data_IF_509563716734
#
_entry.id   IF_509563716734
#
_cell.length_a   1.000
_cell.length_b   1.000
_cell.length_c   1.000
_cell.angle_alpha   90.00
_cell.angle_beta   90.00
_cell.angle_gamma   90.00
#
_symmetry.space_group_name_H-M   'P 1'
#
loop_
_entity.id
_entity.type
_entity.pdbx_description
1 polymer ?
#
# COMPACT_ATOMS: atom_id res chain seq x y z
N UNK A 1 -11.22 -3.55 4.33
CA UNK A 1 -9.12 -4.39 3.99
C UNK A 1 -9.12 -5.80 3.88
N UNK A 2 -10.18 -6.59 4.11
CA UNK A 2 -9.71 -8.47 3.70
C UNK A 2 -9.79 -8.75 2.10
N UNK A 3 -10.94 -7.58 1.51
CA UNK A 3 -11.04 -7.99 -0.38
C UNK A 3 -9.39 -7.71 -0.60
N UNK A 4 -9.08 -6.99 -0.27
CA UNK A 4 -7.35 -6.31 -0.53
C UNK A 4 -6.31 -7.05 -0.47
N UNK A 5 -6.39 -7.92 0.75
CA UNK A 5 -5.23 -8.92 1.32
C UNK A 5 -5.75 -10.29 0.56
N UNK A 6 -6.79 -10.65 0.33
CA UNK A 6 -7.01 -11.94 -0.67
C UNK A 6 -6.92 -11.53 -1.79
N UNK A 7 -6.77 -10.22 -2.36
CA UNK A 7 -6.11 -10.25 -3.52
C UNK A 7 -4.60 -10.10 -3.67
N UNK A 8 -3.91 -9.08 -2.87
CA UNK A 8 -2.34 -9.89 -2.63
C UNK A 8 -1.91 -11.08 -2.84
N UNK A 9 -2.35 -11.96 -2.02
CA UNK A 9 -2.78 -13.20 -1.49
C UNK A 9 -2.79 -14.26 -2.40
N UNK A 10 -3.99 -13.87 -4.04
CA UNK A 10 -4.41 -15.13 -4.41
C UNK A 10 -3.62 -14.43 -6.24
N UNK A 11 -3.95 -12.91 -6.92
CA UNK A 11 -3.28 -12.85 -7.43
C UNK A 11 -2.69 -11.22 -7.96
N UNK A 12 -1.87 -10.64 -7.82
CA UNK A 12 -1.58 -9.46 -7.85
C UNK A 12 -1.38 -8.83 -9.63
N UNK A 13 -1.67 -9.71 -9.77
CA UNK A 13 -1.28 -9.88 -11.83
C UNK A 13 -2.66 -9.49 -12.18
N UNK A 14 -4.14 -9.94 -11.73
CA UNK A 14 -5.21 -9.72 -12.07
C UNK A 14 -5.46 -8.93 -11.65
N UNK A 15 -6.30 -8.10 -12.86
CA UNK A 15 -7.20 -6.72 -12.69
C UNK A 15 -7.91 -7.11 -11.20
N UNK A 16 -7.73 -5.79 -10.46
CA UNK A 16 -8.98 -6.15 -8.74
C UNK A 16 -10.30 -6.32 -9.28
N UNK A 17 -10.86 -6.04 -10.34
CA UNK A 17 -12.53 -6.05 -10.49
C UNK A 17 -12.54 -7.35 -11.33
N UNK A 18 -11.59 -8.02 -11.49
CA UNK A 18 -11.96 -9.35 -12.10
C UNK A 18 -12.51 -10.37 -11.16
N UNK A 19 -11.85 -10.18 -10.15
CA UNK A 19 -12.37 -10.97 -8.89
C UNK A 19 -14.22 -11.12 -8.73
N UNK A 20 -14.73 -10.16 -9.51
CA UNK A 20 -16.15 -10.07 -10.06
C UNK A 20 -16.57 -10.70 -11.04
N UNK A 21 -15.72 -11.15 -11.63
CA UNK A 21 -15.99 -11.37 -12.91
C UNK A 21 -16.71 -13.11 -12.77
N UNK A 22 -17.89 -13.63 -13.44
CA UNK A 22 -18.44 -14.56 -13.37
C UNK A 22 -18.12 -16.20 -14.59
N UNK A 23 -17.06 -15.52 -15.42
CA UNK A 23 -16.75 -16.47 -16.29
C UNK A 23 -15.97 -17.46 -15.46
N UNK A 24 -15.76 -18.70 -15.35
CA UNK A 24 -14.55 -19.40 -15.06
C UNK A 24 -13.28 -19.70 -15.84
N UNK A 25 -12.65 -19.59 -15.40
CA UNK A 25 -11.35 -19.75 -16.56
C UNK A 25 -10.82 -20.48 -15.34
N UNK A 26 -10.35 -21.72 -15.86
CA UNK A 26 -9.45 -22.78 -14.70
C UNK A 26 -10.06 -22.68 -13.37
N UNK A 27 -8.90 -22.78 -12.52
CA UNK A 27 -8.94 -23.52 -11.13
C UNK A 27 -9.75 -22.39 -10.48
N UNK A 28 -9.86 -21.06 -10.89
CA UNK A 28 -10.13 -19.94 -9.83
C UNK A 28 -11.78 -19.77 -10.43
N UNK A 29 -12.40 -19.82 -8.56
CA UNK A 29 -13.57 -19.98 -8.31
C UNK A 29 -14.49 -18.48 -8.47
N UNK A 30 -15.06 -18.62 -9.87
CA UNK A 30 -15.19 -17.37 -10.29
C UNK A 30 -16.88 -16.41 -9.29
N UNK A 31 -16.15 -14.92 -9.11
CA UNK A 31 -17.49 -14.33 -8.32
C UNK A 31 -16.72 -14.63 -6.95
N UNK A 32 -15.42 -14.71 -6.75
CA UNK A 32 -15.44 -14.93 -4.66
C UNK A 32 -16.10 -13.73 -4.06
N UNK A 33 -15.46 -12.46 -4.78
CA UNK A 33 -15.59 -11.16 -4.08
C UNK A 33 -16.92 -10.58 -3.76
N UNK A 34 -17.44 -11.12 -4.57
CA UNK A 34 -19.24 -10.89 -4.92
C UNK A 34 -19.93 -11.18 -3.66
N UNK A 35 -19.74 -12.70 -2.67
CA UNK A 35 -20.05 -13.13 -1.35
C UNK A 35 -19.90 -12.26 -0.40
N UNK A 36 -19.18 -11.30 -0.54
CA UNK A 36 -18.65 -10.59 0.44
C UNK A 36 -19.01 -9.01 0.53
N UNK A 37 -18.90 -8.51 -0.66
CA UNK A 37 -19.51 -6.92 -1.20
C UNK A 37 -19.27 -6.73 -3.24
N UNK A 38 -20.96 -5.99 -2.92
CA UNK A 38 -20.72 -6.06 -4.58
C UNK A 38 -19.90 -4.90 -4.96
N UNK A 39 -19.12 -5.21 -6.30
CA UNK A 39 -18.16 -4.37 -6.97
C UNK A 39 -18.53 -2.95 -6.95
N UNK A 40 -19.32 -2.31 -6.58
CA UNK A 40 -19.89 -1.11 -7.35
C UNK A 40 -19.47 -0.36 -5.58
N UNK A 41 -20.36 -1.09 -4.90
CA UNK A 41 -19.85 -0.48 -3.02
C UNK A 41 -18.77 -0.61 -3.04
N UNK A 42 -17.63 -1.11 -3.27
CA UNK A 42 -16.59 -1.71 -2.82
C UNK A 42 -15.52 -0.38 -3.51
N UNK A 43 -16.16 -0.24 -4.84
CA UNK A 43 -14.98 1.10 -5.73
C UNK A 43 -15.77 2.35 -5.36
N UNK A 44 -17.02 2.63 -4.51
CA UNK A 44 -17.33 3.90 -3.94
C UNK A 44 -16.41 3.84 -2.78
N UNK A 45 -16.42 2.73 -2.05
CA UNK A 45 -16.04 2.49 -0.81
C UNK A 45 -14.07 3.28 -0.99
N UNK A 46 -13.66 2.68 -1.53
CA UNK A 46 -12.22 2.87 -1.95
C UNK A 46 -12.29 4.55 -2.97
N UNK A 47 -13.00 4.79 -3.77
CA UNK A 47 -13.14 6.44 -4.17
C UNK A 47 -12.62 7.32 -3.21
N UNK A 48 -13.89 7.44 -1.96
CA UNK A 48 -14.02 7.95 -0.93
C UNK A 48 -13.45 7.89 0.19
N UNK A 49 -12.54 7.17 0.12
CA UNK A 49 -11.35 6.76 1.24
C UNK A 49 -10.69 7.60 1.21
N UNK A 50 -10.84 8.46 2.94
CA UNK A 50 -9.76 9.35 3.21
C UNK A 50 -8.23 9.30 4.40
N UNK A 51 -7.44 9.47 4.58
CA UNK A 51 -7.18 9.00 5.89
C UNK A 51 -6.54 10.33 6.84
N UNK A 52 -7.32 11.49 6.08
CA UNK A 52 -6.76 12.65 6.19
C UNK A 52 -7.81 13.84 6.73
N UNK A 53 -8.57 14.63 7.73
CA UNK A 53 -9.33 15.08 8.36
C UNK A 53 -9.27 16.27 6.87
N UNK A 54 -10.19 16.51 5.97
CA UNK A 54 -10.46 17.74 4.99
C UNK A 54 -10.33 19.07 5.52
N UNK A 55 -10.67 19.33 6.87
CA UNK A 55 -11.33 20.55 7.79
C UNK A 55 -10.44 20.94 8.23
N UNK A 56 -9.17 20.21 8.55
CA UNK A 56 -8.09 20.36 8.99
C UNK A 56 -6.93 21.20 7.74
N UNK A 57 -6.70 22.65 8.45
CA UNK A 57 -5.75 23.46 7.70
C UNK A 57 -4.24 22.56 7.71
N UNK A 58 -3.77 21.91 7.01
CA UNK A 58 -2.20 20.95 7.30
C UNK A 58 -1.22 22.14 7.08
N UNK A 59 -0.53 21.62 8.40
CA UNK A 59 0.83 21.88 8.10
C UNK A 59 1.69 20.81 7.54
N UNK A 60 2.36 21.47 6.84
CA UNK A 60 3.09 19.93 5.51
C UNK A 60 3.30 18.22 6.53
N UNK A 61 2.91 17.80 6.24
CA UNK A 61 2.38 16.06 6.11
C UNK A 61 3.57 15.70 7.12
N UNK A 62 4.60 16.28 7.85
CA UNK A 62 6.06 15.80 8.49
C UNK A 62 5.81 15.44 9.97
N UNK A 63 5.06 16.54 10.47
CA UNK A 63 5.24 16.73 12.04
C UNK A 63 4.29 15.54 12.78
N UNK A 64 3.29 15.42 12.39
CA UNK A 64 2.48 14.28 13.46
C UNK A 64 2.51 13.15 13.44
N UNK A 65 3.87 12.45 13.02
CA UNK A 65 4.36 11.22 13.19
C UNK A 65 5.78 11.63 14.73
N UNK A 66 5.50 12.28 15.46
CA UNK A 66 6.07 12.13 16.73
C UNK A 66 5.68 11.76 17.80
N UNK A 67 4.56 11.62 18.01
CA UNK A 67 3.85 10.70 19.07
C UNK A 67 4.15 9.50 19.37
N UNK A 68 4.15 8.37 18.54
CA UNK A 68 4.93 7.27 18.76
C UNK A 68 6.33 7.02 19.01
N UNK A 69 7.45 7.54 19.45
CA UNK A 69 8.50 7.65 19.25
C UNK A 69 9.29 6.64 20.90
N UNK A 70 7.84 6.05 21.68
CA UNK A 70 8.25 5.60 22.74
C UNK A 70 7.96 3.83 23.10
N UNK A 71 9.47 3.67 22.37
CA UNK A 71 9.13 1.77 22.56
C UNK A 71 10.16 0.81 22.09
N UNK A 72 11.44 1.15 21.67
CA UNK A 72 12.04 0.49 20.57
C UNK A 72 13.66 0.94 21.35
N UNK A 73 13.53 -0.17 22.48
CA UNK A 73 15.30 -0.36 23.50
C UNK A 73 15.21 -1.87 23.68
N UNK A 74 15.37 -2.62 22.39
CA UNK A 74 16.19 -3.96 22.59
C UNK A 74 15.73 -4.49 21.45
N UNK A 75 16.58 -4.24 20.41
CA UNK A 75 17.06 -5.17 19.49
C UNK A 75 18.75 -5.31 18.94
N UNK A 76 19.50 -6.00 19.16
CA UNK A 76 20.54 -6.09 18.68
C UNK A 76 20.91 -6.53 16.42
N UNK A 77 20.07 -6.08 16.02
CA UNK A 77 20.14 -6.37 14.62
C UNK A 77 20.64 -5.27 13.60
N UNK A 78 21.46 -6.00 12.84
CA UNK A 78 21.83 -5.27 11.88
C UNK A 78 21.14 -4.35 11.12
N UNK A 79 20.97 -3.19 11.07
CA UNK A 79 19.50 -2.34 10.54
C UNK A 79 20.77 -1.72 8.94
N UNK A 80 19.60 -2.06 7.62
CA UNK A 80 20.28 -1.72 7.03
C UNK A 80 19.59 -0.77 6.38
N UNK A 81 19.88 0.43 5.72
CA UNK A 81 18.64 1.52 5.05
C UNK A 81 19.01 0.70 4.14
N UNK A 82 17.40 0.97 3.41
CA UNK A 82 17.20 0.54 1.96
C UNK A 82 15.93 1.87 1.34
N UNK A 83 16.54 1.45 0.39
CA UNK A 83 15.86 2.82 -0.78
C UNK A 83 14.51 1.94 -1.50
N UNK A 84 13.61 2.28 -1.11
CA UNK A 84 12.30 1.64 -1.72
C UNK A 84 11.51 2.91 -2.21
N UNK A 85 10.73 2.40 -3.39
CA UNK A 85 9.71 3.27 -4.18
C UNK A 85 8.17 2.39 -3.96
N UNK A 86 7.33 3.76 -3.43
CA UNK A 86 6.19 3.08 -3.86
C UNK A 86 5.24 3.81 -4.98
N UNK A 87 5.21 3.09 -5.79
CA UNK A 87 4.56 3.22 -7.37
C UNK A 87 3.49 4.53 -6.90
N UNK A 88 3.56 5.41 -8.25
CA UNK A 88 2.38 6.62 -8.34
C UNK A 88 2.66 7.25 -9.60
N UNK A 89 1.79 7.29 -10.31
CA UNK A 89 1.97 7.96 -11.07
C UNK A 89 0.89 8.90 -11.48
N UNK A 90 0.48 9.20 -10.59
CA UNK A 90 -1.13 10.28 -9.89
C UNK A 90 0.07 11.88 -9.74
N UNK A 91 -0.89 12.22 -10.84
CA UNK A 91 0.22 14.09 -10.28
C UNK A 91 -0.14 14.64 -9.26
N UNK A 92 -1.31 13.98 -8.85
CA UNK A 92 -2.43 14.62 -7.23
C UNK A 92 -1.17 14.05 -6.18
N UNK A 93 0.10 12.96 -6.20
CA UNK A 93 0.91 13.03 -5.36
C UNK A 93 2.40 14.09 -5.51
N UNK A 94 2.11 14.61 -4.59
CA UNK A 94 3.03 15.75 -4.59
C UNK A 94 4.70 15.13 -4.06
N UNK A 95 4.49 13.99 -3.55
CA UNK A 95 5.93 13.02 -2.94
C UNK A 95 6.49 12.65 -4.21
N UNK A 96 5.71 12.60 -5.34
CA UNK A 96 6.17 11.87 -6.62
C UNK A 96 7.25 12.69 -7.25
N UNK A 97 8.18 11.28 -7.46
CA UNK A 97 9.86 11.74 -8.17
C UNK A 97 9.83 10.56 -9.09
N UNK A 98 11.07 11.57 -10.00
CA UNK A 98 11.77 9.89 -11.11
C UNK A 98 12.36 10.04 -10.45
N UNK A 99 12.69 8.15 -10.82
CA UNK A 99 14.25 7.16 -10.16
C UNK A 99 14.11 6.39 -11.38
N UNK A 100 15.14 6.63 -12.38
CA UNK A 100 15.77 5.85 -14.00
C UNK A 100 16.14 4.69 -13.68
N UNK A 101 16.67 4.41 -12.32
CA UNK A 101 17.56 3.57 -11.63
C UNK A 101 16.72 2.44 -10.56
N UNK A 102 15.37 2.61 -10.87
CA UNK A 102 14.50 1.96 -10.33
C UNK A 102 13.46 1.40 -10.96
N UNK A 103 12.64 -0.04 -10.82
CA UNK A 103 11.73 -0.99 -12.09
C UNK A 103 10.82 0.07 -12.10
N UNK A 104 10.51 0.60 -10.95
CA UNK A 104 9.12 1.25 -11.05
C UNK A 104 9.57 2.81 -10.89
N UNK A 105 9.66 3.56 -12.14
CA UNK A 105 10.47 5.08 -12.56
C UNK A 105 9.73 5.95 -12.12
N UNK A 106 8.34 6.16 -11.78
CA UNK A 106 7.47 7.06 -10.79
C UNK A 106 7.00 6.36 -9.75
N UNK A 107 7.27 7.13 -8.41
CA UNK A 107 6.63 6.53 -7.37
C UNK A 107 7.31 8.20 -6.39
N UNK A 108 6.78 7.64 -5.17
CA UNK A 108 7.38 8.15 -3.74
C UNK A 108 8.67 7.66 -2.99
N UNK A 109 9.39 8.01 -2.59
CA UNK A 109 10.70 7.69 -2.46
C UNK A 109 10.47 7.41 -0.61
N UNK A 110 10.69 6.31 -0.49
CA UNK A 110 10.66 4.99 0.87
C UNK A 110 12.15 5.24 1.00
N UNK A 111 12.35 5.89 2.39
CA UNK A 111 13.41 4.89 3.40
C UNK A 111 13.02 4.15 4.57
N UNK A 112 13.44 3.15 4.49
CA UNK A 112 12.99 1.86 5.61
C UNK A 112 14.35 1.42 6.13
N UNK A 113 14.13 1.38 7.53
CA UNK A 113 15.25 0.66 7.90
C UNK A 113 14.86 -0.84 9.05
N UNK A 114 15.49 -1.99 7.71
CA UNK A 114 15.21 -3.66 8.24
C UNK A 114 15.98 -4.02 8.44
N UNK A 115 15.94 -5.23 9.43
CA UNK A 115 16.35 -6.17 10.08
C UNK A 115 17.20 -7.03 9.17
N UNK A 116 18.43 -6.58 8.53
CA UNK A 116 19.32 -7.94 7.62
C UNK A 116 18.38 -9.51 7.71
N UNK A 117 18.41 -9.63 8.83
CA UNK A 117 18.35 -11.13 9.23
C UNK A 117 16.87 -11.95 9.16
N UNK A 118 16.27 -11.07 9.80
CA UNK A 118 14.45 -11.37 9.63
C UNK A 118 13.58 -10.60 8.40
N UNK A 119 14.41 -9.83 7.50
CA UNK A 119 13.55 -8.94 6.54
C UNK A 119 12.33 -8.31 7.71
N UNK A 120 12.70 -7.82 8.83
CA UNK A 120 11.46 -7.08 9.05
C UNK A 120 11.89 -5.56 9.34
N UNK A 121 11.07 -4.73 8.82
CA UNK A 121 11.00 -3.36 8.47
C UNK A 121 10.71 -2.98 9.72
N UNK A 122 12.18 -2.03 10.64
CA UNK A 122 11.88 -1.02 11.80
C UNK A 122 11.28 0.18 11.01
N UNK A 123 10.41 0.90 11.61
CA UNK A 123 10.58 2.37 11.01
C UNK A 123 10.80 3.44 10.86
#
# INVERSE_FOLDING_TARGET
MGLLVAHILCSPQVRFSQHWSMPEDGAVTAGTFGKFMPRNRYQDILRDLHFVDNESQLVTSWESSDQWLIGYKTLPCRLDPTLWVLPATSKRNNTRMFMPDKPHRYGSKMFMTCDARAAYCHR
#
